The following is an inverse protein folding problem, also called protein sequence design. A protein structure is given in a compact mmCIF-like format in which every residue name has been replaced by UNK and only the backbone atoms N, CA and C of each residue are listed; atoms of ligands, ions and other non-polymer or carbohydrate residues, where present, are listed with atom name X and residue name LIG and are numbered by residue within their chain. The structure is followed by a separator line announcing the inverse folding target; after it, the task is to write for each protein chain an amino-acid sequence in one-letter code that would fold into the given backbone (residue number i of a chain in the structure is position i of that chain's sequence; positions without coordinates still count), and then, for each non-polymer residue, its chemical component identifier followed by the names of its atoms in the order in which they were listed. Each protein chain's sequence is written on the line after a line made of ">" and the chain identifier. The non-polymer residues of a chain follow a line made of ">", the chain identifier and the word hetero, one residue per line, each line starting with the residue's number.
data_IF_446495885869
#
_entry.id   IF_446495885869
#
_cell.length_a   1.000
_cell.length_b   1.000
_cell.length_c   1.000
_cell.angle_alpha   90.00
_cell.angle_beta   90.00
_cell.angle_gamma   90.00
#
_symmetry.space_group_name_H-M   'P 1'
#
loop_
_entity.id
_entity.type
_entity.pdbx_description
1 polymer ?
#
# COMPACT_ATOMS: atom_id res chain seq x y z
N UNK A 1 -2.21 13.79 -17.52
CA UNK A 1 -3.11 12.14 -17.69
C UNK A 1 -1.83 11.26 -17.84
N UNK A 2 -1.39 11.17 -16.63
CA UNK A 2 -0.63 9.70 -16.62
C UNK A 2 -1.21 8.37 -16.63
N UNK A 3 -0.56 7.62 -17.38
CA UNK A 3 -1.64 6.17 -17.88
C UNK A 3 -1.53 5.52 -16.77
N UNK A 4 -2.77 4.56 -16.17
CA UNK A 4 -2.50 3.67 -15.71
C UNK A 4 -1.60 2.36 -16.04
N UNK A 5 -0.20 2.39 -15.93
CA UNK A 5 0.50 1.07 -16.28
C UNK A 5 0.44 0.05 -15.88
N UNK A 6 -0.39 -0.73 -16.66
CA UNK A 6 -0.33 -2.34 -15.76
C UNK A 6 0.81 -2.85 -15.38
N UNK A 7 1.27 -3.25 -14.49
CA UNK A 7 2.16 -4.25 -14.29
C UNK A 7 2.44 -5.14 -14.78
N UNK A 8 3.95 -4.87 -15.57
CA UNK A 8 4.61 -6.34 -16.28
C UNK A 8 3.92 -7.65 -15.45
N UNK A 9 3.18 -8.18 -16.66
CA UNK A 9 2.61 -9.90 -16.22
C UNK A 9 3.66 -10.67 -16.84
N UNK A 10 4.21 -11.36 -16.49
CA UNK A 10 4.42 -13.18 -17.41
C UNK A 10 3.51 -13.96 -16.74
N UNK A 11 3.32 -14.61 -17.70
CA UNK A 11 3.00 -15.89 -17.52
C UNK A 11 3.76 -16.90 -18.05
N UNK A 12 4.59 -17.78 -17.36
CA UNK A 12 5.32 -19.09 -17.76
C UNK A 12 4.69 -20.21 -17.28
N UNK A 13 5.29 -21.23 -17.99
CA UNK A 13 4.90 -22.89 -17.48
C UNK A 13 6.30 -23.08 -16.58
N UNK A 14 5.83 -23.60 -15.34
CA UNK A 14 6.56 -24.49 -14.21
C UNK A 14 6.48 -25.97 -14.09
N UNK A 15 7.46 -26.22 -14.27
CA UNK A 15 7.72 -27.52 -14.15
C UNK A 15 7.51 -27.92 -12.61
N UNK A 16 6.34 -28.79 -11.95
CA UNK A 16 6.37 -29.30 -10.83
C UNK A 16 7.90 -30.07 -9.91
N UNK A 17 8.14 -31.02 -10.87
CA UNK A 17 9.20 -32.05 -10.77
C UNK A 17 10.67 -31.64 -10.45
N UNK A 18 11.15 -30.73 -11.65
CA UNK A 18 12.34 -30.25 -11.84
C UNK A 18 12.67 -28.87 -11.83
N UNK A 19 11.53 -28.09 -11.09
CA UNK A 19 11.12 -26.37 -11.33
C UNK A 19 11.68 -25.38 -12.10
N UNK A 20 11.75 -26.29 -13.63
CA UNK A 20 12.19 -25.42 -14.96
C UNK A 20 11.03 -24.69 -15.10
N UNK A 21 11.45 -23.28 -15.93
CA UNK A 21 10.73 -22.45 -16.54
C UNK A 21 10.95 -22.41 -17.55
N UNK A 22 10.07 -22.04 -18.88
CA UNK A 22 10.70 -22.21 -19.85
C UNK A 22 9.36 -21.33 -21.02
N UNK A 23 9.41 -20.50 -21.48
CA UNK A 23 8.35 -19.83 -21.86
C UNK A 23 7.99 -20.68 -23.72
N UNK A 24 8.90 -21.27 -24.53
CA UNK A 24 8.51 -21.88 -25.40
C UNK A 24 8.89 -23.76 -25.42
N UNK A 25 9.30 -24.07 -24.47
CA UNK A 25 9.43 -25.53 -24.10
C UNK A 25 8.79 -26.23 -23.26
N UNK A 26 7.90 -27.15 -23.07
CA UNK A 26 7.48 -27.72 -21.87
C UNK A 26 8.96 -28.33 -21.25
N UNK A 27 8.71 -29.03 -20.10
CA UNK A 27 9.83 -29.91 -19.50
C UNK A 27 9.56 -31.25 -20.59
N UNK A 28 11.01 -31.58 -20.65
CA UNK A 28 11.26 -32.45 -21.37
C UNK A 28 10.83 -34.20 -20.87
N UNK A 29 10.59 -34.18 -19.84
CA UNK A 29 10.02 -35.11 -18.86
C UNK A 29 8.81 -35.07 -18.97
N UNK A 30 7.72 -36.45 -18.24
CA UNK A 30 6.75 -36.17 -18.12
C UNK A 30 6.39 -35.71 -16.86
N UNK A 31 6.49 -34.33 -16.53
CA UNK A 31 6.41 -33.71 -15.20
C UNK A 31 4.95 -32.90 -15.18
N UNK A 32 4.51 -33.11 -14.43
CA UNK A 32 3.35 -32.11 -14.40
C UNK A 32 3.47 -30.74 -14.10
N UNK A 33 3.43 -29.65 -15.20
CA UNK A 33 3.27 -28.46 -15.75
C UNK A 33 2.01 -27.99 -14.84
N UNK A 34 2.45 -26.70 -13.93
CA UNK A 34 1.58 -25.75 -13.56
C UNK A 34 2.31 -24.07 -14.35
N UNK A 35 0.91 -23.25 -14.65
CA UNK A 35 0.99 -21.95 -15.12
C UNK A 35 1.50 -20.88 -13.71
N UNK A 36 2.56 -20.67 -13.84
CA UNK A 36 2.74 -18.94 -12.59
C UNK A 36 2.71 -17.81 -13.17
N UNK A 37 1.76 -17.00 -12.97
CA UNK A 37 2.17 -15.78 -12.94
C UNK A 37 2.71 -14.50 -12.41
N UNK A 38 3.37 -14.13 -12.79
CA UNK A 38 4.40 -13.26 -12.40
C UNK A 38 4.08 -12.30 -12.47
N UNK A 39 5.28 -10.94 -11.80
CA UNK A 39 4.66 -9.40 -11.83
C UNK A 39 6.44 -8.95 -11.64
N UNK A 40 6.58 -8.04 -12.19
CA UNK A 40 8.00 -7.56 -12.05
C UNK A 40 8.82 -6.82 -10.85
N UNK A 41 9.83 -7.71 -10.41
CA UNK A 41 10.17 -6.85 -8.80
C UNK A 41 10.20 -5.57 -9.02
N UNK A 42 10.25 -4.86 -10.08
CA UNK A 42 10.64 -3.26 -9.81
C UNK A 42 8.89 -3.11 -9.27
N UNK A 43 7.74 -3.48 -10.36
CA UNK A 43 6.70 -3.08 -9.83
C UNK A 43 6.59 -3.82 -8.15
N UNK A 44 6.54 -4.50 -7.71
CA UNK A 44 6.84 -4.80 -6.46
C UNK A 44 7.73 -4.28 -5.68
N UNK A 45 8.92 -3.43 -5.59
CA UNK A 45 9.10 -2.86 -4.43
C UNK A 45 8.76 -1.54 -4.65
N UNK A 46 8.27 -0.64 -5.95
CA UNK A 46 7.43 0.37 -5.70
C UNK A 46 6.05 0.26 -4.93
N UNK A 47 5.69 -0.55 -4.81
CA UNK A 47 3.93 -1.05 -3.99
C UNK A 47 4.77 -0.98 -2.86
N UNK A 48 5.31 -1.91 -2.04
CA UNK A 48 5.52 -2.12 -1.17
C UNK A 48 6.28 -0.71 -0.27
N UNK A 49 7.20 -0.14 -1.15
CA UNK A 49 7.73 1.35 -0.48
C UNK A 49 6.26 1.83 -0.12
N UNK A 50 5.38 1.69 -1.38
CA UNK A 50 4.28 2.74 -1.14
C UNK A 50 3.08 2.76 0.08
N UNK A 51 3.42 1.40 -0.19
CA UNK A 51 2.40 0.75 1.27
C UNK A 51 3.31 1.33 2.59
N UNK A 52 4.12 1.27 3.07
CA UNK A 52 5.36 1.39 4.02
C UNK A 52 5.02 2.81 4.32
N UNK A 53 5.30 4.09 3.54
CA UNK A 53 4.90 5.29 3.28
C UNK A 53 3.30 5.49 3.88
N UNK A 54 2.50 4.80 3.20
CA UNK A 54 1.08 4.81 3.63
C UNK A 54 1.00 4.66 5.31
N UNK A 55 1.33 3.39 6.17
CA UNK A 55 1.24 3.21 7.26
C UNK A 55 2.24 3.67 8.30
N UNK A 56 2.94 4.59 7.88
CA UNK A 56 3.77 5.53 8.64
C UNK A 56 2.57 6.80 8.95
N UNK A 57 2.42 7.27 7.26
CA UNK A 57 1.15 8.63 7.67
C UNK A 57 -0.29 7.82 8.81
N UNK A 58 -0.61 6.72 8.56
CA UNK A 58 -1.63 6.03 9.13
C UNK A 58 -1.42 6.50 10.34
N UNK A 59 0.03 6.15 10.91
CA UNK A 59 0.07 6.17 12.25
C UNK A 59 -0.06 7.52 13.06
N UNK A 60 0.71 8.24 12.08
CA UNK A 60 0.67 9.69 12.49
C UNK A 60 -0.53 10.37 12.66
N UNK A 61 -1.70 9.81 11.72
CA UNK A 61 -2.78 10.40 11.90
C UNK A 61 -3.87 10.15 13.44
N UNK A 62 -3.41 8.60 13.39
CA UNK A 62 -3.77 7.95 14.59
C UNK A 62 -3.52 8.37 15.62
N UNK A 63 -2.25 8.53 16.19
CA UNK A 63 -2.11 9.74 17.33
C UNK A 63 -2.40 10.97 17.77
N UNK A 64 -2.97 11.23 16.36
CA UNK A 64 -3.64 13.26 16.97
C UNK A 64 -5.09 12.66 16.81
N UNK A 65 -5.46 11.54 16.46
CA UNK A 65 -7.12 11.27 16.00
C UNK A 65 -7.27 10.67 18.05
N UNK A 66 -6.49 9.74 18.35
CA UNK A 66 -6.39 9.11 19.22
C UNK A 66 -6.12 10.41 20.77
N UNK A 67 -5.22 11.40 20.38
CA UNK A 67 -4.92 12.40 21.48
C UNK A 67 -7.15 13.28 21.49
N UNK A 68 -7.67 13.31 20.84
CA UNK A 68 -8.71 13.86 20.13
C UNK A 68 -9.53 13.03 21.04
N UNK A 69 -9.57 11.54 20.69
CA UNK A 69 -10.09 10.73 21.25
C UNK A 69 -10.70 10.54 22.85
N UNK A 70 -9.55 10.96 23.72
CA UNK A 70 -8.94 10.87 24.77
C UNK A 70 -9.50 12.28 25.62
N UNK A 71 -9.47 13.68 24.47
CA UNK A 71 -9.76 14.70 25.43
C UNK A 71 -10.70 15.18 26.13
N UNK A 72 -10.82 15.52 27.32
CA UNK A 72 -11.75 15.61 28.28
C UNK A 72 -12.52 16.98 28.47
N UNK A 73 -13.14 17.47 27.95
CA UNK A 73 -13.87 18.62 28.29
C UNK A 73 -13.94 19.40 30.09
N UNK A 74 -12.78 20.24 30.08
CA UNK A 74 -13.18 20.46 31.40
C UNK A 74 -13.42 21.71 31.65
N UNK A 75 -14.51 21.92 32.77
CA UNK A 75 -15.27 23.44 32.99
C UNK A 75 -14.48 24.54 32.83
N UNK A 76 -14.70 25.42 31.20
CA UNK A 76 -13.77 26.45 31.13
C UNK A 76 -12.82 26.39 30.50
N UNK A 77 -12.07 25.02 30.16
CA UNK A 77 -10.85 25.06 29.24
C UNK A 77 -11.40 24.06 27.60
N UNK A 78 -12.64 23.78 27.38
CA UNK A 78 -13.17 23.34 25.99
C UNK A 78 -12.37 24.05 25.50
N UNK A 79 -12.52 25.29 25.16
CA UNK A 79 -12.36 26.49 23.71
C UNK A 79 -10.54 26.18 23.77
N UNK A 80 -9.56 26.11 24.44
CA UNK A 80 -8.02 26.10 24.74
C UNK A 80 -7.72 24.98 24.18
N UNK A 81 -8.56 23.88 24.86
CA UNK A 81 -8.24 22.51 24.25
C UNK A 81 -8.58 21.86 23.21
N UNK A 82 -9.82 22.70 22.59
CA UNK A 82 -10.22 22.32 20.88
C UNK A 82 -9.02 22.85 20.19
N UNK A 83 -8.87 24.04 20.45
CA UNK A 83 -7.36 25.25 19.55
C UNK A 83 -6.17 24.44 19.63
N UNK A 84 -5.84 23.79 20.52
CA UNK A 84 -4.66 22.79 21.08
C UNK A 84 -4.80 22.03 19.78
N UNK A 85 -6.09 21.09 19.66
CA UNK A 85 -6.01 20.02 19.18
C UNK A 85 -6.35 20.26 17.68
N UNK A 86 -7.04 21.71 16.99
CA UNK A 86 -6.75 22.13 16.01
C UNK A 86 -5.29 22.26 15.44
N UNK A 87 -4.44 22.53 16.06
CA UNK A 87 -2.71 22.93 15.77
C UNK A 87 -2.22 21.42 15.43
N UNK A 88 -3.01 20.64 16.53
CA UNK A 88 -1.50 19.15 16.29
C UNK A 88 -2.53 18.89 14.86
N UNK A 89 -3.94 18.60 14.86
CA UNK A 89 -4.03 18.25 13.35
C UNK A 89 -3.92 19.08 12.36
N UNK A 90 -3.55 20.17 11.96
CA UNK A 90 -3.52 21.43 11.14
C UNK A 90 -1.91 20.74 11.09
N UNK A 91 -1.01 20.28 12.17
CA UNK A 91 0.38 19.67 11.59
C UNK A 91 0.87 18.34 10.80
N UNK A 92 0.00 17.97 11.60
CA UNK A 92 -0.51 16.33 11.14
C UNK A 92 -0.93 16.20 9.47
N UNK A 93 -1.65 17.29 9.14
CA UNK A 93 -2.42 17.47 7.90
C UNK A 93 -1.16 18.24 6.75
N UNK A 94 -0.61 18.83 7.29
CA UNK A 94 1.06 19.51 6.92
C UNK A 94 1.89 18.57 6.00
N UNK A 95 2.03 17.50 6.40
CA UNK A 95 2.78 16.72 5.94
C UNK A 95 1.76 15.61 4.87
N UNK A 96 0.45 15.57 5.15
CA UNK A 96 -0.16 14.68 4.49
C UNK A 96 -0.10 14.75 2.72
N UNK A 97 0.81 14.74 2.31
CA UNK A 97 0.31 14.82 0.73
C UNK A 97 -0.53 13.48 0.72
N UNK A 98 -2.11 13.84 -0.08
CA UNK A 98 -3.01 13.21 -0.95
C UNK A 98 -1.98 11.96 -1.56
N UNK A 99 -1.84 10.52 -1.32
CA UNK A 99 -1.41 9.62 -2.50
C UNK A 99 -1.87 10.63 -4.16
N UNK A 100 -0.96 10.00 -5.21
CA UNK A 100 -1.77 10.36 -6.53
C UNK A 100 -2.91 9.23 -6.43
N UNK A 101 -4.26 9.59 -6.99
CA UNK A 101 -4.99 8.79 -7.67
C UNK A 101 -4.95 7.56 -8.39
N UNK A 102 -4.73 6.82 -7.89
CA UNK A 102 -4.46 6.07 -8.93
C UNK A 102 -3.42 4.95 -9.33
N UNK A 103 -2.87 4.34 -8.06
CA UNK A 103 -1.98 3.26 -7.96
C UNK A 103 -2.01 2.33 -6.16
N UNK A 104 -2.73 1.45 -6.67
CA UNK A 104 -3.36 0.66 -5.62
C UNK A 104 -2.40 -0.37 -5.66
N UNK A 105 -1.13 -1.11 -4.86
CA UNK A 105 -0.67 -1.89 -4.89
C UNK A 105 0.35 -2.29 -3.06
N UNK A 106 0.23 -3.32 -2.97
CA UNK A 106 0.78 -4.04 -1.83
C UNK A 106 1.13 -5.47 -1.82
N UNK A 107 1.68 -6.32 -0.64
CA UNK A 107 2.17 -7.59 -0.91
C UNK A 107 3.22 -8.07 0.20
N UNK A 108 2.74 -9.04 0.42
CA UNK A 108 3.38 -10.42 1.01
C UNK A 108 4.52 -10.61 0.83
N UNK A 109 5.82 -11.26 1.48
CA UNK A 109 6.96 -11.47 1.34
C UNK A 109 7.10 -12.76 0.22
N UNK A 110 6.63 -12.83 -0.83
CA UNK A 110 7.15 -13.90 -1.72
C UNK A 110 8.16 -14.10 -2.25
N UNK A 111 9.16 -15.58 -1.96
CA UNK A 111 10.05 -15.48 -2.25
C UNK A 111 9.93 -15.03 -4.15
N UNK A 112 11.60 -13.88 -3.90
CA UNK A 112 11.77 -13.96 -5.78
C UNK A 112 11.93 -14.84 -6.44
N UNK A 113 11.49 -14.80 -7.42
CA UNK A 113 12.20 -15.76 -8.40
C UNK A 113 13.17 -15.16 -9.66
N UNK A 114 14.78 -15.59 -9.68
CA UNK A 114 14.96 -15.05 -10.43
C UNK A 114 14.94 -15.40 -12.07
N UNK A 115 14.32 -15.05 -12.75
CA UNK A 115 14.16 -15.22 -14.60
C UNK A 115 15.68 -14.60 -15.52
N UNK A 116 15.94 -15.51 -16.07
CA UNK A 116 16.95 -15.01 -16.91
C UNK A 116 16.09 -14.36 -18.36
N UNK A 117 16.24 -13.09 -18.95
CA UNK A 117 16.16 -12.57 -20.11
C UNK A 117 16.88 -12.47 -20.87
N UNK A 118 16.54 -12.98 -22.19
CA UNK A 118 17.21 -12.30 -23.14
C UNK A 118 16.72 -10.68 -23.64
N UNK A 119 17.80 -9.88 -23.89
CA UNK A 119 17.41 -8.86 -24.25
C UNK A 119 17.29 -8.44 -25.84
N UNK A 120 17.51 -9.82 -26.20
CA UNK A 120 17.47 -9.80 -27.92
C UNK A 120 16.14 -10.29 -28.58
N UNK A 121 16.28 -11.43 -28.17
CA UNK A 121 15.09 -12.62 -28.22
C UNK A 121 13.68 -12.15 -27.67
N UNK A 122 13.89 -11.74 -26.42
CA UNK A 122 12.88 -11.69 -25.61
C UNK A 122 12.76 -13.01 -24.86
N UNK A 123 13.48 -13.89 -24.99
CA UNK A 123 13.37 -15.39 -24.22
C UNK A 123 13.84 -14.87 -22.86
N UNK A 124 13.08 -16.12 -22.34
CA UNK A 124 12.89 -16.45 -20.39
C UNK A 124 13.46 -17.87 -20.26
N UNK A 125 13.71 -17.69 -18.96
CA UNK A 125 14.67 -19.18 -19.22
C UNK A 125 15.05 -18.84 -17.30
N UNK A 126 14.95 -20.41 -16.84
CA UNK A 126 15.07 -20.62 -14.88
C UNK A 126 15.33 -21.80 -14.85
N UNK A 127 15.86 -22.77 -13.81
CA UNK A 127 16.71 -21.65 -13.10
C UNK A 127 18.11 -21.34 -13.59
N UNK A 128 18.69 -21.44 -14.87
CA UNK A 128 19.96 -20.85 -15.60
C UNK A 128 19.35 -20.17 -16.52
N UNK A 129 20.50 -19.50 -17.08
CA UNK A 129 20.18 -18.90 -18.36
C UNK A 129 21.36 -20.05 -19.66
N UNK A 130 20.37 -20.17 -20.57
CA UNK A 130 20.51 -20.91 -21.74
C UNK A 130 21.90 -20.69 -22.10
N UNK A 131 22.67 -21.90 -22.59
CA UNK A 131 24.16 -22.19 -23.30
C UNK A 131 24.14 -21.70 -24.24
N UNK A 132 23.92 -20.62 -24.76
CA UNK A 132 23.81 -19.72 -26.14
C UNK A 132 24.91 -18.69 -26.50
N UNK A 133 24.55 -18.00 -27.50
CA UNK A 133 25.08 -16.51 -28.10
C UNK A 133 24.75 -15.39 -27.27
N UNK A 134 23.04 -15.76 -26.95
CA UNK A 134 22.37 -14.40 -26.42
C UNK A 134 22.77 -13.76 -24.95
N UNK A 135 23.36 -12.59 -24.54
CA UNK A 135 23.11 -12.29 -23.41
C UNK A 135 22.14 -11.93 -22.21
N UNK A 136 22.32 -12.94 -21.64
CA UNK A 136 21.09 -12.92 -20.51
C UNK A 136 21.23 -12.26 -19.53
N UNK A 137 19.67 -11.66 -19.31
CA UNK A 137 20.27 -10.64 -17.95
C UNK A 137 18.86 -11.57 -16.51
N UNK A 138 19.52 -11.13 -15.82
CA UNK A 138 18.62 -11.82 -14.72
C UNK A 138 17.56 -10.62 -14.06
N UNK A 139 16.48 -11.07 -14.35
CA UNK A 139 15.24 -10.20 -13.96
C UNK A 139 14.65 -10.45 -12.46
N UNK A 140 14.11 -10.18 -11.85
CA UNK A 140 13.66 -10.20 -10.33
C UNK A 140 11.93 -10.60 -10.96
N UNK A 141 11.46 -11.63 -10.21
CA UNK A 141 9.87 -11.57 -10.46
C UNK A 141 9.14 -12.43 -9.24
N UNK A 142 8.00 -11.76 -9.22
CA UNK A 142 6.89 -11.89 -8.17
C UNK A 142 5.75 -12.74 -8.08
N UNK A 143 5.14 -13.88 -7.34
CA UNK A 143 3.71 -13.92 -7.56
C UNK A 143 2.67 -13.41 -7.20
N UNK A 144 2.37 -13.37 -8.33
CA UNK A 144 0.91 -12.56 -8.79
C UNK A 144 -0.12 -12.68 -7.65
N UNK A 145 0.26 -13.57 -7.22
CA UNK A 145 -1.18 -13.37 -5.46
C UNK A 145 -0.67 -12.97 -4.86
N UNK A 146 0.79 -13.17 -4.36
CA UNK A 146 1.43 -12.14 -3.56
C UNK A 146 1.05 -10.45 -3.59
N UNK A 147 1.04 -10.24 -4.88
CA UNK A 147 1.34 -8.54 -5.07
C UNK A 147 -0.16 -8.45 -5.15
N UNK A 148 -1.81 -9.45 -5.60
CA UNK A 148 -2.80 -8.79 -5.20
C UNK A 148 -3.04 -9.10 -3.80
N UNK A 149 -2.51 -9.39 -3.47
CA UNK A 149 -2.59 -9.49 -1.49
C UNK A 149 -2.37 -8.25 -0.79
N UNK A 150 -1.34 -8.21 -1.21
CA UNK A 150 -0.85 -6.56 -0.67
C UNK A 150 -1.57 -5.94 -1.02
N UNK A 151 -2.05 -5.44 -2.69
CA UNK A 151 -3.00 -4.41 -3.28
C UNK A 151 -4.11 -4.47 -2.67
N UNK A 152 -4.76 -5.29 -2.39
CA UNK A 152 -5.80 -5.67 -1.25
C UNK A 152 -5.89 -4.70 0.08
N UNK A 153 -4.29 -5.14 0.63
CA UNK A 153 -4.32 -4.24 1.73
C UNK A 153 -4.25 -3.06 1.98
N UNK A 154 -3.26 -2.42 0.46
CA UNK A 154 -3.35 -0.91 0.63
C UNK A 154 -4.66 -0.27 0.49
N UNK A 155 -5.65 -0.67 -0.34
CA UNK A 155 -6.66 -0.29 -0.30
C UNK A 155 -7.33 -0.10 0.74
N UNK A 156 -7.17 -0.76 1.71
CA UNK A 156 -7.61 -0.63 2.83
C UNK A 156 -7.28 0.07 3.45
N UNK A 157 -5.58 0.27 3.99
CA UNK A 157 -4.99 1.56 4.26
C UNK A 157 -5.38 2.64 3.80
N UNK A 158 -5.35 2.53 2.55
CA UNK A 158 -5.66 4.47 2.31
C UNK A 158 -7.13 4.19 2.38
N UNK A 159 -8.22 3.54 2.77
CA UNK A 159 -9.38 4.28 3.13
C UNK A 159 -9.46 4.39 4.84
N UNK A 160 -8.68 3.39 5.24
CA UNK A 160 -8.17 4.00 6.92
C UNK A 160 -7.68 5.63 6.86
N UNK A 161 -6.34 5.85 5.83
CA UNK A 161 -5.89 7.21 6.02
C UNK A 161 -6.88 8.11 5.42
N UNK A 162 -7.57 7.66 4.67
CA UNK A 162 -8.79 9.13 4.27
C UNK A 162 -10.42 9.53 5.37
N UNK A 163 -10.38 8.57 5.73
CA UNK A 163 -11.08 8.39 7.23
C UNK A 163 -10.97 9.25 8.13
N UNK A 164 -9.55 8.98 8.54
CA UNK A 164 -8.59 9.80 9.50
C UNK A 164 -8.53 10.94 9.20
N UNK A 165 -7.84 11.46 8.07
CA UNK A 165 -7.72 12.59 7.41
C UNK A 165 -8.89 13.54 7.19
N UNK A 166 -10.25 12.88 7.00
CA UNK A 166 -11.72 13.25 6.81
C UNK A 166 -11.65 13.91 8.05
N UNK A 167 -11.84 13.25 9.45
CA UNK A 167 -11.69 13.66 10.52
C UNK A 167 -10.97 14.89 10.76
N UNK A 168 -9.82 14.90 10.94
CA UNK A 168 -8.22 15.53 11.30
C UNK A 168 -8.86 16.86 10.70
N UNK A 169 -9.43 17.52 9.43
CA UNK A 169 -9.94 17.93 8.55
C UNK A 169 -10.77 18.84 8.84
N UNK A 170 -12.07 18.09 9.74
CA UNK A 170 -13.15 18.94 10.13
C UNK A 170 -12.32 19.64 11.36
N UNK A 171 -11.77 18.98 12.11
CA UNK A 171 -10.97 19.35 13.58
C UNK A 171 -10.07 20.82 13.18
N UNK A 172 -9.32 21.05 12.52
CA UNK A 172 -8.39 21.46 11.86
C UNK A 172 -8.96 23.14 11.37
N UNK A 173 -10.10 23.22 10.38
CA UNK A 173 -11.16 23.89 9.92
C UNK A 173 -12.32 24.44 10.70
N UNK A 174 -12.94 23.32 11.40
CA UNK A 174 -13.84 23.98 12.06
C UNK A 174 -14.25 24.85 13.03
N UNK A 175 -15.07 25.82 12.52
CA UNK A 175 -14.94 27.01 13.68
C UNK A 175 -16.40 26.94 14.18
N UNK A 176 -16.09 26.23 15.81
CA UNK A 176 -17.67 26.44 16.72
C UNK A 176 -17.97 27.76 16.87
N UNK A 177 -19.11 27.79 17.17
CA UNK A 177 -20.04 28.79 17.36
C UNK A 177 -20.18 29.34 18.82
N UNK A 178 -19.83 30.81 19.25
CA UNK A 178 -19.41 31.00 20.42
C UNK A 178 -20.48 30.24 21.63
N UNK A 179 -19.77 29.98 22.41
CA UNK A 179 -20.96 28.70 23.62
C UNK A 179 -21.00 27.03 22.83
N UNK A 180 -20.80 26.71 21.92
CA UNK A 180 -20.34 25.15 21.39
C UNK A 180 -19.66 24.59 21.39
N UNK A 181 -18.35 24.89 22.07
CA UNK A 181 -17.04 24.38 21.69
C UNK A 181 -17.04 22.97 22.82
N UNK A 182 -17.70 23.15 23.72
CA UNK A 182 -18.01 21.86 24.19
C UNK A 182 -18.79 20.45 23.66
N UNK A 183 -19.86 20.87 22.96
CA UNK A 183 -20.70 19.86 22.11
C UNK A 183 -19.74 19.87 20.94
N UNK A 184 -19.25 20.92 20.22
CA UNK A 184 -18.22 20.37 19.41
C UNK A 184 -17.09 19.50 19.32
N UNK A 185 -16.58 19.82 20.07
CA UNK A 185 -15.22 18.80 20.69
C UNK A 185 -16.30 17.57 21.21
N UNK A 186 -17.33 17.15 21.76
CA UNK A 186 -17.91 15.90 22.31
C UNK A 186 -18.33 14.84 20.86
N UNK A 187 -18.45 15.96 19.92
CA UNK A 187 -19.18 15.20 18.76
C UNK A 187 -17.93 14.67 17.79
N UNK A 188 -17.02 15.27 17.66
CA UNK A 188 -15.84 15.08 16.99
C UNK A 188 -14.77 13.95 17.99
N UNK A 189 -15.07 13.99 18.87
CA UNK A 189 -14.54 12.62 20.10
C UNK A 189 -15.37 11.50 19.95
N UNK A 190 -17.04 11.31 19.84
CA UNK A 190 -17.22 10.45 19.46
C UNK A 190 -16.98 9.91 18.20
N UNK A 191 -16.66 10.68 16.98
CA UNK A 191 -16.54 10.34 15.65
C UNK A 191 -15.04 9.80 15.55
N UNK A 192 -13.98 10.56 16.97
CA UNK A 192 -12.45 9.79 16.73
C UNK A 192 -12.53 8.39 17.17
N UNK A 193 -13.38 8.13 17.95
CA UNK A 193 -13.55 6.76 18.70
C UNK A 193 -14.26 6.04 17.78
N UNK A 194 -15.05 5.99 16.96
CA UNK A 194 -16.06 5.16 15.92
C UNK A 194 -14.62 4.91 14.92
N UNK A 195 -13.67 5.76 14.14
CA UNK A 195 -12.71 5.78 13.53
C UNK A 195 -12.09 5.29 13.30
N UNK A 196 -11.12 5.29 15.12
CA UNK A 196 -10.14 4.67 15.65
C UNK A 196 -10.70 2.98 15.51
N UNK A 197 -11.97 2.85 16.12
CA UNK A 197 -12.67 0.94 16.15
C UNK A 197 -12.57 0.22 14.55
N UNK A 198 -13.17 1.58 13.64
CA UNK A 198 -13.04 0.66 12.18
C UNK A 198 -11.96 0.95 11.43
N UNK A 199 -10.08 1.10 12.18
CA UNK A 199 -9.57 1.17 11.52
C UNK A 199 -8.41 0.07 12.35
#
# INVERSE_FOLDING_TARGET
>A
MLGVTHPDRLVIPACIGCGAMRQDQGCPGACPERRLELVSGGDYDRVTAAAAAGRARIAGLRAVAGELARAEPGPGGSRAAYEALQRSARLALRHFKPPPAGRDDPLSPAAPVVVWRCPECGGLDAPQPCIGVCIWRPAVWVDSASYESERSREAADRAIERSLAGLLRRLAFATPRAGQWEESLQALRLQARHVLAAA
#
